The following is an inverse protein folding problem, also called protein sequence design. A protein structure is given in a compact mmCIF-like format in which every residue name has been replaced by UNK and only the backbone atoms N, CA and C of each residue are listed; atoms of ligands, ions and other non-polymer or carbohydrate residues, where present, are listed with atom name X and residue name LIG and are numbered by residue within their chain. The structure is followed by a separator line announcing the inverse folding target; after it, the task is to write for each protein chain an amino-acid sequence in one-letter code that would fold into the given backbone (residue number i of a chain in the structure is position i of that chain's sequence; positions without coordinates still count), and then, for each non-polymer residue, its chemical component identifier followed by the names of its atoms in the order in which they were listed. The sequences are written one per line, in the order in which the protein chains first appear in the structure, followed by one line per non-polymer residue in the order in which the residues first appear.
data_IF_797080249089
#
_entry.id   IF_797080249089
#
_cell.length_a   1.000
_cell.length_b   1.000
_cell.length_c   1.000
_cell.angle_alpha   90.00
_cell.angle_beta   90.00
_cell.angle_gamma   90.00
#
_symmetry.space_group_name_H-M   'P 1'
#
loop_
_entity.id
_entity.type
_entity.pdbx_description
1 polymer ?
#
# COMPACT_ATOMS: atom_id res chain seq x y z
N UNK A 1 0.26 -5.95 -37.45
CA UNK A 1 0.31 -6.01 -36.55
C UNK A 1 0.90 -7.34 -35.57
N UNK A 2 2.11 -7.44 -35.11
CA UNK A 2 2.53 -8.71 -34.46
C UNK A 2 1.92 -9.19 -33.11
N UNK A 3 1.39 -10.31 -33.38
CA UNK A 3 0.36 -11.09 -32.10
C UNK A 3 0.92 -11.04 -30.60
N UNK A 4 2.52 -11.28 -30.53
CA UNK A 4 3.26 -11.20 -29.12
C UNK A 4 3.10 -9.61 -28.80
N UNK A 5 3.25 -8.76 -29.31
CA UNK A 5 3.08 -7.33 -28.71
C UNK A 5 2.04 -6.89 -28.35
N UNK A 6 0.94 -7.37 -28.65
CA UNK A 6 -0.21 -7.59 -28.20
C UNK A 6 -1.00 -7.86 -26.85
N UNK A 7 -0.28 -9.10 -26.77
CA UNK A 7 -0.16 -10.43 -25.89
C UNK A 7 0.20 -9.34 -24.80
N UNK A 8 1.72 -9.12 -24.86
CA UNK A 8 2.47 -8.52 -24.30
C UNK A 8 1.60 -7.28 -23.48
N UNK A 9 1.34 -6.75 -24.22
CA UNK A 9 0.11 -5.05 -23.58
C UNK A 9 -0.73 -5.61 -22.70
N UNK A 10 -1.47 -6.80 -23.05
CA UNK A 10 -2.03 -7.03 -22.23
C UNK A 10 -2.19 -7.52 -20.95
N UNK A 11 -0.90 -8.37 -20.94
CA UNK A 11 -0.49 -8.80 -19.79
C UNK A 11 -0.11 -7.46 -18.95
N UNK A 12 0.43 -6.83 -19.22
CA UNK A 12 1.11 -5.47 -18.97
C UNK A 12 -0.51 -4.88 -18.31
N UNK A 13 -1.19 -4.59 -18.87
CA UNK A 13 -2.53 -4.07 -18.06
C UNK A 13 -3.12 -4.34 -17.08
N UNK A 14 -3.51 -6.06 -17.44
CA UNK A 14 -3.90 -7.24 -16.33
C UNK A 14 -2.86 -6.36 -14.97
N UNK A 15 -1.64 -6.51 -15.30
CA UNK A 15 -0.96 -6.10 -13.83
C UNK A 15 -1.16 -4.71 -13.38
N UNK A 16 -1.37 -4.02 -14.35
CA UNK A 16 -2.03 -1.96 -13.43
C UNK A 16 -3.44 -2.55 -13.39
N UNK A 17 -3.65 -2.78 -13.46
CA UNK A 17 -5.92 -2.90 -13.63
C UNK A 17 -5.84 -2.66 -11.58
N UNK A 18 -5.07 -3.06 -10.79
CA UNK A 18 -5.55 -3.38 -9.25
C UNK A 18 -4.53 -2.12 -8.80
N UNK A 19 -3.71 -1.50 -9.41
CA UNK A 19 -3.49 0.00 -9.43
C UNK A 19 -4.20 1.24 -9.85
N UNK A 20 -4.67 0.92 -10.37
CA UNK A 20 -5.78 2.04 -11.43
C UNK A 20 -6.71 2.34 -10.10
N UNK A 21 -7.39 1.33 -9.67
CA UNK A 21 -8.46 1.48 -8.72
C UNK A 21 -7.64 2.53 -7.46
N UNK A 22 -6.60 2.18 -7.21
CA UNK A 22 -6.06 2.87 -6.10
C UNK A 22 -5.55 4.22 -6.17
N UNK A 23 -5.58 4.93 -7.76
CA UNK A 23 -4.75 5.98 -8.25
C UNK A 23 -3.23 6.33 -8.28
N UNK A 24 -2.76 4.83 -8.03
CA UNK A 24 -1.18 4.94 -8.10
C UNK A 24 -0.64 4.80 -9.11
N UNK A 25 -0.98 4.76 -10.13
CA UNK A 25 -0.44 4.83 -11.70
C UNK A 25 0.16 6.17 -12.05
N UNK A 26 0.98 6.21 -12.87
CA UNK A 26 1.22 7.07 -13.49
C UNK A 26 0.66 7.69 -14.86
N UNK A 27 0.88 8.65 -15.23
CA UNK A 27 0.09 9.30 -15.86
C UNK A 27 0.23 8.30 -17.53
N UNK A 28 1.24 7.76 -18.05
CA UNK A 28 1.52 6.73 -18.80
C UNK A 28 0.84 5.87 -18.85
N UNK A 29 1.18 5.29 -17.44
CA UNK A 29 0.31 3.82 -17.29
C UNK A 29 -1.36 3.74 -17.37
N UNK A 30 -1.53 4.91 -16.98
CA UNK A 30 -3.26 5.56 -16.75
C UNK A 30 -3.64 5.41 -18.30
N UNK A 31 -2.91 5.81 -18.92
CA UNK A 31 -3.22 6.19 -20.49
C UNK A 31 -3.35 4.94 -21.23
N UNK A 32 -2.49 4.06 -21.02
CA UNK A 32 -2.41 2.45 -21.57
C UNK A 32 -3.42 1.76 -21.43
N UNK A 33 -3.54 1.96 -19.99
CA UNK A 33 -4.79 0.91 -19.37
C UNK A 33 -5.80 1.56 -20.19
N UNK A 34 -6.53 3.26 -20.33
CA UNK A 34 -7.21 3.49 -20.51
C UNK A 34 -7.63 3.24 -22.33
N UNK A 35 -6.44 3.06 -22.96
CA UNK A 35 -6.63 2.73 -24.68
C UNK A 35 -7.22 1.13 -24.65
N UNK A 36 -6.36 0.56 -23.88
CA UNK A 36 -6.20 -0.82 -24.07
C UNK A 36 -7.84 -1.70 -23.44
N UNK A 37 -8.61 -0.84 -22.37
CA UNK A 37 -9.84 -0.90 -22.32
C UNK A 37 -10.81 -0.78 -23.00
N UNK A 38 -10.75 0.30 -23.91
CA UNK A 38 -11.32 0.22 -25.23
C UNK A 38 -11.47 -0.47 -25.96
N UNK A 39 -10.65 -1.30 -26.66
CA UNK A 39 -10.28 -2.42 -26.96
C UNK A 39 -10.17 -3.99 -26.77
N UNK A 40 -10.00 -3.82 -25.26
CA UNK A 40 -10.53 -5.04 -24.82
C UNK A 40 -11.24 -5.65 -23.89
N UNK A 41 -12.70 -6.34 -23.74
CA UNK A 41 -13.78 -6.15 -23.35
C UNK A 41 -13.63 -7.35 -21.74
N UNK A 42 -12.63 -8.01 -21.59
CA UNK A 42 -12.08 -8.82 -20.58
C UNK A 42 -11.31 -7.81 -19.34
N UNK A 43 -10.26 -7.07 -19.90
CA UNK A 43 -9.76 -5.89 -19.57
C UNK A 43 -10.48 -5.03 -18.79
N UNK A 44 -11.40 -4.84 -19.79
CA UNK A 44 -12.83 -3.41 -19.13
C UNK A 44 -13.51 -4.31 -17.82
N UNK A 45 -13.85 -5.11 -18.04
CA UNK A 45 -14.95 -5.98 -17.12
C UNK A 45 -14.12 -6.40 -15.88
N UNK A 46 -12.98 -6.63 -15.57
CA UNK A 46 -12.03 -6.71 -14.65
C UNK A 46 -11.88 -5.54 -13.89
N UNK A 47 -11.82 -4.08 -14.73
CA UNK A 47 -11.55 -2.89 -13.80
C UNK A 47 -12.80 -2.68 -13.85
N UNK A 48 -13.73 -2.97 -14.02
CA UNK A 48 -15.54 -2.67 -13.26
C UNK A 48 -15.59 -3.28 -12.21
N UNK A 49 -15.25 -4.90 -12.23
CA UNK A 49 -15.31 -5.58 -10.99
C UNK A 49 -14.41 -5.18 -9.84
N UNK A 50 -12.94 -4.30 -10.23
CA UNK A 50 -12.07 -3.64 -9.40
C UNK A 50 -12.47 -2.63 -8.53
N UNK A 51 -13.07 -1.89 -9.63
CA UNK A 51 -14.05 -0.69 -9.11
C UNK A 51 -15.06 -1.05 -7.99
N UNK A 52 -16.01 -1.43 -8.20
CA UNK A 52 -16.73 -1.90 -7.47
C UNK A 52 -16.41 -2.43 -6.41
N UNK A 53 -15.52 -3.46 -6.26
CA UNK A 53 -15.19 -4.40 -4.68
C UNK A 53 -14.27 -2.52 -3.70
N UNK A 54 -13.84 -1.72 -5.10
CA UNK A 54 -12.90 -0.59 -3.99
C UNK A 54 -14.07 0.12 -3.62
N UNK A 55 -15.35 0.22 -3.90
CA UNK A 55 -16.55 0.63 -3.35
C UNK A 55 -17.27 0.33 -2.61
N UNK A 56 -17.17 -1.16 -2.27
CA UNK A 56 -17.73 -1.41 -1.31
C UNK A 56 -16.66 -1.39 -0.47
N UNK A 57 -15.19 -1.72 -0.04
CA UNK A 57 -14.48 -1.84 0.29
C UNK A 57 -14.39 -0.34 1.38
N UNK A 58 -14.48 0.55 0.37
CA UNK A 58 -14.49 1.98 0.90
C UNK A 58 -15.95 2.69 1.85
N UNK A 59 -17.37 2.18 1.47
CA UNK A 59 -18.28 2.02 1.78
C UNK A 59 -18.20 1.66 3.26
N UNK A 60 -18.22 0.18 3.49
CA UNK A 60 -17.55 -0.58 4.57
C UNK A 60 -16.61 0.14 5.49
N UNK A 61 -15.35 1.04 5.17
CA UNK A 61 -14.71 1.87 5.75
C UNK A 61 -15.03 3.00 6.48
N UNK A 62 -15.86 3.76 5.72
CA UNK A 62 -17.04 4.66 6.35
C UNK A 62 -18.01 4.16 7.54
N UNK A 63 -18.68 2.75 7.47
CA UNK A 63 -19.58 2.63 8.23
C UNK A 63 -18.92 1.85 9.44
N UNK A 64 -17.13 1.48 9.65
CA UNK A 64 -16.23 0.99 10.05
C UNK A 64 -15.85 2.25 11.32
N UNK A 65 -16.35 3.11 12.15
CA UNK A 65 -15.70 4.14 12.72
C UNK A 65 -14.75 3.22 14.16
N UNK A 66 -13.77 2.91 13.25
CA UNK A 66 -12.92 2.64 14.23
C UNK A 66 -11.70 4.25 14.56
N UNK A 67 -12.05 4.13 15.87
CA UNK A 67 -10.80 4.97 17.03
C UNK A 67 -10.28 4.62 17.30
N UNK A 68 -8.32 5.08 17.92
CA UNK A 68 -8.26 3.92 18.92
C UNK A 68 -8.74 5.08 20.23
N UNK A 69 -9.14 4.27 21.43
CA UNK A 69 -9.01 4.85 22.89
C UNK A 69 -8.45 6.09 22.79
N UNK A 70 -9.00 7.22 23.27
CA UNK A 70 -8.64 8.85 23.42
C UNK A 70 -7.59 8.35 24.33
N UNK A 71 -5.80 8.91 24.41
CA UNK A 71 -4.84 8.50 24.79
C UNK A 71 -3.97 7.47 24.57
N UNK A 72 -4.52 6.74 23.47
CA UNK A 72 -3.79 5.66 22.91
C UNK A 72 -2.46 5.92 22.25
N UNK A 73 -2.45 7.42 21.59
CA UNK A 73 -1.13 7.77 20.23
C UNK A 73 0.05 8.07 21.65
N UNK A 74 -0.79 9.11 22.50
CA UNK A 74 0.61 9.21 23.91
C UNK A 74 1.11 8.49 24.37
N UNK A 75 0.09 7.27 25.19
CA UNK A 75 0.85 6.20 25.56
C UNK A 75 1.55 5.59 24.96
N UNK A 76 1.70 5.57 23.44
CA UNK A 76 2.59 4.60 22.57
C UNK A 76 3.59 5.27 22.30
N UNK A 77 3.43 7.11 22.59
CA UNK A 77 4.49 7.36 22.09
C UNK A 77 5.98 7.60 23.41
N UNK A 78 5.07 7.16 24.17
CA UNK A 78 5.81 7.63 25.75
C UNK A 78 6.30 5.99 25.81
N UNK A 79 5.85 4.99 25.51
CA UNK A 79 6.16 3.75 25.34
C UNK A 79 7.45 3.35 24.52
N UNK A 80 7.76 4.46 23.27
CA UNK A 80 8.86 4.13 22.53
C UNK A 80 9.89 5.10 23.01
N UNK A 81 9.65 5.94 23.70
CA UNK A 81 10.70 7.32 24.45
C UNK A 81 11.17 6.20 25.48
N UNK A 82 10.45 5.36 26.30
CA UNK A 82 10.81 4.34 27.37
C UNK A 82 11.97 3.17 26.89
N UNK A 83 11.79 3.02 25.42
CA UNK A 83 12.47 1.21 25.15
C UNK A 83 13.61 2.41 24.57
N UNK A 84 13.63 3.65 23.73
CA UNK A 84 15.50 4.53 23.64
C UNK A 84 16.02 4.50 24.82
N UNK A 85 15.06 4.73 26.16
CA UNK A 85 15.88 5.05 27.06
C UNK A 85 16.55 4.02 27.67
N UNK A 86 16.06 2.83 27.82
CA UNK A 86 16.22 1.63 28.09
C UNK A 86 17.51 0.72 27.15
N UNK A 87 17.32 1.26 26.06
CA UNK A 87 18.61 0.51 25.07
C UNK A 87 19.91 1.47 25.11
N UNK A 88 19.72 2.53 24.91
CA UNK A 88 20.71 3.71 25.36
C UNK A 88 21.50 3.41 26.86
N UNK A 89 20.66 3.31 27.96
CA UNK A 89 21.46 2.83 29.35
C UNK A 89 21.63 1.19 29.27
N UNK A 90 21.62 0.24 28.12
CA UNK A 90 22.02 -1.26 28.45
C UNK A 90 23.15 -1.19 27.46
N UNK A 91 23.49 0.07 26.34
CA UNK A 91 24.60 0.20 25.85
C UNK A 91 25.75 0.60 26.48
N UNK A 92 25.30 1.92 27.54
CA UNK A 92 26.13 2.27 28.45
C UNK A 92 26.91 1.39 29.63
N UNK A 93 26.19 0.70 30.14
CA UNK A 93 26.59 -0.29 31.04
C UNK A 93 27.38 -1.31 30.48
N UNK A 94 27.36 -2.06 29.07
CA UNK A 94 28.03 -2.44 28.50
C UNK A 94 29.45 -2.21 27.86
N UNK A 95 29.53 -0.79 27.92
CA UNK A 95 30.92 0.01 27.27
C UNK A 95 31.62 0.19 28.70
N UNK A 96 30.79 0.51 29.72
CA UNK A 96 31.72 0.93 31.07
C UNK A 96 32.43 -0.74 31.52
N UNK A 97 31.35 -1.75 31.29
CA UNK A 97 31.99 -2.94 31.46
C UNK A 97 33.38 -3.54 30.80
N UNK A 98 33.57 -3.15 29.60
CA UNK A 98 34.86 -3.54 29.26
C UNK A 98 35.76 -2.55 28.78
N UNK A 99 35.49 -1.55 29.67
CA UNK A 99 36.72 -0.56 30.12
C UNK A 99 37.52 -1.37 31.20
N UNK A 100 37.02 -1.91 31.90
CA UNK A 100 37.94 -2.48 33.22
C UNK A 100 38.20 -4.28 33.15
N UNK A 101 38.40 -3.88 31.38
CA UNK A 101 39.39 -5.63 31.21
C UNK A 101 40.49 -5.76 30.91
#
# INVERSE_FOLDING_TARGET
MNLTARQDVHQQVQLLLPWSVNQRLTLDEQRLVAEHTLECSQCADELSALQALAEHIQSAAESYQWQPPAGQLEQLLSAIDDWEQQTHSIQSKVSEQNTLG
#
